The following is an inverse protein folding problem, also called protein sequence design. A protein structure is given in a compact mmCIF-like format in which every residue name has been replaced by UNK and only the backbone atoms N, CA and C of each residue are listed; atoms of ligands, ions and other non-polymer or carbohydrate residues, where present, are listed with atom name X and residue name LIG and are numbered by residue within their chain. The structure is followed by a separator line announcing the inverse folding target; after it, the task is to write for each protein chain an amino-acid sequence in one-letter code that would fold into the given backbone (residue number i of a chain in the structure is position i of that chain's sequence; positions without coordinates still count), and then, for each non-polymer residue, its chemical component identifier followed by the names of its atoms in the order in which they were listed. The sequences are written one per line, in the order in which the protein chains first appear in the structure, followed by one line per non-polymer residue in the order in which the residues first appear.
data_IF_700340355911
#
_entry.id   IF_700340355911
#
_cell.length_a   1.000
_cell.length_b   1.000
_cell.length_c   1.000
_cell.angle_alpha   90.00
_cell.angle_beta   90.00
_cell.angle_gamma   90.00
#
_symmetry.space_group_name_H-M   'P 1'
#
loop_
_entity.id
_entity.type
_entity.pdbx_description
1 polymer ?
#
# COMPACT_ATOMS: atom_id res chain seq x y z
N UNK A 1 18.30 -24.14 10.70
CA UNK A 1 19.18 -23.44 9.04
C UNK A 1 19.21 -21.87 8.96
N UNK A 2 20.42 -21.60 8.60
CA UNK A 2 21.22 -20.57 8.93
C UNK A 2 21.04 -18.99 8.32
N UNK A 3 19.47 -18.33 8.15
CA UNK A 3 19.29 -17.33 7.14
C UNK A 3 19.46 -16.26 7.71
N UNK A 4 19.58 -16.00 9.25
CA UNK A 4 19.68 -14.77 9.87
C UNK A 4 20.26 -13.31 9.42
N UNK A 5 21.88 -13.32 8.45
CA UNK A 5 21.95 -12.22 8.22
C UNK A 5 21.77 -11.62 7.73
N UNK A 6 21.54 -11.59 6.34
CA UNK A 6 20.88 -10.52 4.92
C UNK A 6 19.70 -10.44 5.37
N UNK A 7 18.91 -11.09 5.94
CA UNK A 7 17.56 -10.27 6.45
C UNK A 7 17.52 -9.69 7.57
N UNK A 8 18.63 -9.48 8.41
CA UNK A 8 18.57 -8.46 9.46
C UNK A 8 19.12 -7.30 8.93
N UNK A 9 19.54 -7.41 8.12
CA UNK A 9 20.33 -6.06 7.35
C UNK A 9 19.43 -5.46 6.50
N UNK A 10 18.83 -6.61 5.87
CA UNK A 10 17.17 -5.75 4.92
C UNK A 10 16.28 -5.11 5.47
N UNK A 11 15.99 -5.47 6.72
CA UNK A 11 15.28 -5.25 7.62
C UNK A 11 15.45 -3.67 8.32
N UNK A 12 16.87 -3.59 8.69
CA UNK A 12 17.85 -2.58 9.15
C UNK A 12 17.53 -1.65 8.38
N UNK A 13 17.81 -1.61 7.07
CA UNK A 13 17.61 -0.79 5.23
C UNK A 13 16.44 -0.16 6.01
N UNK A 14 15.04 -0.81 5.65
CA UNK A 14 13.89 -0.91 5.71
C UNK A 14 13.87 0.32 7.18
N UNK A 15 13.80 -0.01 7.90
CA UNK A 15 13.61 0.81 9.29
C UNK A 15 14.38 1.83 9.26
N UNK A 16 15.59 1.71 8.96
CA UNK A 16 15.78 3.41 8.37
C UNK A 16 14.99 4.18 7.46
N UNK A 17 14.98 4.16 5.95
CA UNK A 17 13.86 4.33 5.08
C UNK A 17 12.89 4.51 5.52
N UNK A 18 11.61 3.81 6.65
CA UNK A 18 11.07 4.50 7.08
C UNK A 18 10.92 5.25 8.24
N UNK A 19 12.04 5.33 9.48
CA UNK A 19 12.44 6.42 10.44
C UNK A 19 12.95 7.82 9.61
N UNK A 20 13.11 7.84 8.39
CA UNK A 20 13.69 9.03 7.74
C UNK A 20 12.96 9.82 6.71
N UNK A 21 12.09 8.96 6.95
CA UNK A 21 10.65 9.30 5.71
C UNK A 21 10.03 10.83 6.22
N UNK A 22 10.23 11.60 5.14
CA UNK A 22 9.30 12.76 5.14
C UNK A 22 7.75 12.59 6.06
N UNK A 23 7.42 13.97 6.31
CA UNK A 23 5.98 13.88 7.32
C UNK A 23 4.58 14.08 5.57
N UNK A 24 4.15 13.57 6.41
CA UNK A 24 2.64 13.85 5.05
C UNK A 24 3.05 15.12 5.29
N UNK A 25 2.68 15.78 3.76
CA UNK A 25 2.35 17.51 4.19
C UNK A 25 1.28 17.55 2.93
N UNK A 26 0.42 18.92 2.96
CA UNK A 26 -0.27 19.47 1.90
C UNK A 26 0.02 20.69 1.45
N UNK A 27 0.43 20.79 0.17
CA UNK A 27 1.04 21.95 -0.67
C UNK A 27 0.34 22.64 -1.72
N UNK A 28 -0.14 23.57 -1.93
CA UNK A 28 -1.53 23.89 -2.98
C UNK A 28 -2.11 22.99 -3.36
N UNK A 29 -3.04 22.66 -1.92
CA UNK A 29 -4.25 21.43 -2.24
C UNK A 29 -3.71 20.24 -2.78
N UNK A 30 -2.74 19.72 -2.96
CA UNK A 30 -1.91 18.43 -3.67
C UNK A 30 -1.49 17.80 -2.24
N UNK A 31 -1.65 16.78 -1.70
CA UNK A 31 -1.31 15.63 -0.62
C UNK A 31 0.00 15.08 -1.38
N UNK A 32 1.05 15.51 -0.16
CA UNK A 32 2.26 15.33 -0.86
C UNK A 32 2.41 13.71 0.30
N UNK A 33 2.72 12.18 0.16
CA UNK A 33 2.33 11.70 0.66
C UNK A 33 3.78 10.37 0.61
N UNK A 34 4.01 10.47 1.83
CA UNK A 34 5.40 8.47 1.49
C UNK A 34 3.86 8.06 1.83
N UNK A 35 4.01 6.73 1.33
CA UNK A 35 3.62 5.42 0.96
C UNK A 35 4.34 4.13 0.87
N UNK A 36 4.01 3.44 1.65
CA UNK A 36 4.49 1.87 0.81
C UNK A 36 3.35 1.60 -0.15
N UNK A 37 4.06 1.12 -1.40
CA UNK A 37 3.39 0.93 -2.92
C UNK A 37 3.27 -0.54 -3.15
N UNK A 38 1.86 -0.58 -3.05
CA UNK A 38 1.86 -2.11 -4.35
C UNK A 38 1.04 -2.14 -5.35
N UNK A 39 2.16 -2.32 -6.39
CA UNK A 39 1.52 -1.96 -7.81
C UNK A 39 0.34 -3.14 -8.05
N UNK A 40 -0.61 -2.56 -8.74
CA UNK A 40 -1.93 -3.25 -8.75
C UNK A 40 -1.39 -4.33 -10.25
N UNK A 41 -1.67 -5.70 -10.16
CA UNK A 41 -1.59 -6.12 -11.20
C UNK A 41 -2.52 -7.10 -12.10
N UNK A 42 -3.57 -7.19 -11.76
CA UNK A 42 -4.91 -7.69 -12.16
C UNK A 42 -5.91 -6.69 -10.80
N UNK A 43 -6.83 -6.21 -12.24
CA UNK A 43 -8.70 -5.83 -11.68
C UNK A 43 -9.12 -7.09 -12.57
N UNK A 44 -10.19 -7.63 -11.82
CA UNK A 44 -10.93 -8.38 -12.49
C UNK A 44 -12.66 -7.90 -11.75
N UNK A 45 -13.51 -7.05 -13.02
CA UNK A 45 -14.59 -7.42 -12.41
C UNK A 45 -15.78 -8.57 -11.80
N UNK A 46 -15.90 -8.93 -11.09
CA UNK A 46 -16.64 -10.08 -10.51
C UNK A 46 -18.40 -9.41 -10.95
N UNK A 47 -18.97 -10.43 -12.01
CA UNK A 47 -20.19 -10.17 -12.04
C UNK A 47 -21.47 -9.51 -11.13
N UNK A 48 -21.53 -9.11 -11.03
CA UNK A 48 -22.77 -7.80 -10.14
C UNK A 48 -24.00 -9.17 -10.26
N UNK A 49 -25.34 -9.17 -9.39
CA UNK A 49 -26.55 -9.43 -9.82
C UNK A 49 -27.01 -8.16 -10.00
N UNK A 50 -27.64 -7.93 -11.36
CA UNK A 50 -28.15 -6.93 -12.15
C UNK A 50 -29.51 -6.37 -11.02
N UNK A 51 -30.02 -6.94 -9.92
CA UNK A 51 -30.23 -6.06 -9.09
C UNK A 51 -29.86 -5.06 -7.64
N UNK A 52 -28.82 -5.20 -7.80
CA UNK A 52 -27.74 -4.34 -7.26
C UNK A 52 -26.94 -2.96 -7.89
N UNK A 53 -26.98 -2.13 -7.28
CA UNK A 53 -26.07 -1.05 -8.06
C UNK A 53 -24.64 -0.87 -7.86
N UNK A 54 -24.12 -2.10 -7.42
CA UNK A 54 -22.83 -2.43 -6.58
C UNK A 54 -21.87 -2.75 -7.61
N UNK A 55 -20.82 -2.03 -8.07
CA UNK A 55 -19.54 -3.33 -8.52
C UNK A 55 -18.85 -3.60 -7.95
N UNK A 56 -18.43 -5.25 -8.22
CA UNK A 56 -17.15 -5.73 -6.78
C UNK A 56 -16.14 -5.83 -8.39
N UNK A 57 -15.11 -5.98 -7.29
CA UNK A 57 -13.52 -6.22 -8.08
C UNK A 57 -12.90 -6.88 -7.33
N UNK A 58 -12.45 -8.18 -8.13
CA UNK A 58 -11.11 -8.41 -7.53
C UNK A 58 -10.18 -7.85 -7.93
N UNK A 59 -9.25 -7.53 -6.99
CA UNK A 59 -8.00 -7.13 -7.38
C UNK A 59 -6.80 -7.84 -6.48
N UNK A 60 -5.68 -8.25 -7.44
CA UNK A 60 -4.39 -9.00 -6.66
C UNK A 60 -3.23 -7.15 -7.13
N UNK A 61 -2.75 -7.45 -5.96
CA UNK A 61 -1.79 -6.29 -6.28
C UNK A 61 -0.18 -7.00 -5.30
N UNK A 62 1.07 -6.69 -5.87
CA UNK A 62 2.18 -6.96 -5.73
C UNK A 62 2.90 -7.35 -3.90
N UNK A 63 2.47 -8.39 -4.01
CA UNK A 63 3.29 -8.69 -2.30
C UNK A 63 2.04 -8.94 -1.38
N UNK A 64 0.69 -8.40 -1.90
CA UNK A 64 -0.62 -8.39 -0.85
C UNK A 64 -1.17 -9.90 -1.18
N UNK A 65 -2.19 -9.98 -0.16
CA UNK A 65 -3.19 -10.74 -0.41
C UNK A 65 -3.98 -10.31 -1.43
N UNK A 66 -4.66 -11.33 -2.50
CA UNK A 66 -5.79 -10.99 -3.10
C UNK A 66 -7.21 -10.21 -2.71
N UNK A 67 -7.55 -9.21 -2.86
CA UNK A 67 -9.02 -8.49 -1.73
C UNK A 67 -10.17 -7.87 -2.97
N UNK A 68 -10.88 -8.25 -1.86
CA UNK A 68 -12.24 -7.67 -3.21
C UNK A 68 -12.79 -6.61 -2.46
N UNK A 69 -12.94 -5.47 -3.73
CA UNK A 69 -13.65 -3.85 -3.13
C UNK A 69 -15.10 -4.19 -3.89
N UNK A 70 -15.84 -3.63 -3.24
CA UNK A 70 -17.06 -3.03 -3.63
C UNK A 70 -17.19 -1.58 -3.98
N UNK A 71 -17.67 -1.34 -4.89
CA UNK A 71 -17.68 0.03 -5.18
C UNK A 71 -19.43 0.55 -5.55
N UNK A 72 -19.65 2.08 -5.38
CA UNK A 72 -21.16 2.62 -5.70
C UNK A 72 -20.87 3.10 -7.30
N UNK A 73 -19.90 3.06 -7.73
CA UNK A 73 -19.25 3.51 -9.34
C UNK A 73 -18.68 2.36 -9.97
N UNK A 74 -18.69 2.57 -11.44
CA UNK A 74 -18.09 1.38 -12.28
C UNK A 74 -16.66 2.34 -12.45
N UNK A 75 -15.51 1.39 -11.81
CA UNK A 75 -14.15 1.93 -12.22
C UNK A 75 -13.78 2.22 -13.96
N UNK A 76 -13.26 3.40 -13.84
CA UNK A 76 -13.18 3.86 -15.40
C UNK A 76 -11.83 2.96 -16.17
N UNK A 77 -12.43 2.78 -17.50
CA UNK A 77 -11.74 1.93 -18.21
C UNK A 77 -10.17 1.64 -17.91
N UNK A 78 -9.60 3.01 -18.28
CA UNK A 78 -8.05 3.24 -17.86
C UNK A 78 -7.82 2.90 -16.53
N UNK A 79 -8.73 2.90 -15.83
CA UNK A 79 -7.70 2.13 -13.84
C UNK A 79 -8.12 0.72 -14.27
N UNK A 80 -8.37 0.09 -15.00
CA UNK A 80 -8.41 -1.38 -14.93
C UNK A 80 -7.42 -1.87 -15.85
N UNK A 81 -6.52 -1.13 -16.54
CA UNK A 81 -5.05 -1.25 -17.38
C UNK A 81 -4.03 -1.86 -16.33
N UNK A 82 -3.46 -2.70 -16.74
CA UNK A 82 -2.82 -3.59 -15.87
C UNK A 82 -1.59 -2.47 -15.52
N UNK A 83 -1.12 -1.92 -14.04
CA UNK A 83 -0.27 -1.10 -13.46
C UNK A 83 -0.69 0.13 -13.06
N UNK A 84 -2.07 0.92 -13.87
CA UNK A 84 -2.77 1.65 -14.18
C UNK A 84 -3.28 2.70 -12.10
N UNK A 85 -3.56 1.17 -11.41
CA UNK A 85 -3.74 1.17 -9.87
C UNK A 85 -2.23 1.01 -9.04
N UNK A 86 -2.31 1.27 -7.54
CA UNK A 86 -1.49 1.22 -6.87
C UNK A 86 -2.25 1.51 -5.40
N UNK A 87 -2.39 0.19 -4.80
CA UNK A 87 -2.86 -0.06 -3.48
C UNK A 87 -1.75 0.41 -2.39
N UNK A 88 -1.64 1.65 -1.51
CA UNK A 88 -0.70 2.74 -0.89
C UNK A 88 -1.19 1.99 0.42
N UNK A 89 -0.10 1.81 1.33
CA UNK A 89 -0.31 2.05 2.74
C UNK A 89 0.40 3.55 2.95
N UNK A 90 -0.48 4.64 3.40
CA UNK A 90 -0.06 5.63 3.99
C UNK A 90 1.31 5.66 4.89
N UNK A 91 2.22 6.19 4.93
CA UNK A 91 2.87 5.88 6.00
C UNK A 91 3.22 7.13 6.76
N UNK A 92 3.52 7.01 8.50
CA UNK A 92 4.36 8.29 8.91
C UNK A 92 5.36 7.85 9.42
N UNK A 93 6.49 8.37 10.18
CA UNK A 93 7.46 7.85 10.70
C UNK A 93 7.03 7.50 12.33
N UNK A 94 6.62 8.63 12.80
CA UNK A 94 5.36 8.47 14.03
C UNK A 94 4.53 7.59 14.29
N UNK A 95 4.49 6.47 13.30
CA UNK A 95 3.71 5.44 13.35
C UNK A 95 3.68 4.13 13.72
N UNK A 96 4.94 4.33 14.34
CA UNK A 96 5.52 2.43 14.50
C UNK A 96 6.07 3.01 16.14
N UNK A 97 6.44 4.18 16.60
CA UNK A 97 7.17 4.70 18.16
C UNK A 97 8.78 3.75 17.73
N UNK A 98 8.91 3.89 16.37
CA UNK A 98 10.27 3.32 15.80
C UNK A 98 11.10 3.60 16.69
N UNK A 99 12.23 2.83 17.76
CA UNK A 99 13.27 2.72 18.54
C UNK A 99 14.30 2.90 17.65
N UNK A 100 15.42 3.98 18.10
CA UNK A 100 16.07 4.38 17.28
C UNK A 100 17.40 3.60 17.03
N UNK A 101 16.95 2.19 17.41
CA UNK A 101 17.77 1.04 17.32
C UNK A 101 17.15 0.13 17.38
N UNK A 102 17.73 -1.00 16.01
CA UNK A 102 16.91 -1.89 15.72
C UNK A 102 17.94 -3.31 16.58
N UNK A 103 17.04 -4.05 17.54
CA UNK A 103 17.39 -4.91 18.34
C UNK A 103 16.74 -6.17 17.85
N UNK A 104 16.61 -7.21 17.97
CA UNK A 104 16.09 -8.59 17.88
C UNK A 104 14.70 -8.33 17.88
N UNK A 105 14.20 -8.02 18.78
CA UNK A 105 12.86 -7.56 19.42
C UNK A 105 12.08 -6.51 18.43
N UNK A 106 12.86 -5.57 18.15
CA UNK A 106 12.31 -4.72 17.46
C UNK A 106 12.02 -4.96 15.95
N UNK A 107 13.28 -5.64 15.06
CA UNK A 107 13.29 -6.48 14.16
C UNK A 107 11.86 -7.44 13.91
N UNK A 108 11.35 -8.07 15.21
CA UNK A 108 10.53 -8.90 15.26
C UNK A 108 9.07 -7.75 14.84
N UNK A 109 9.42 -6.82 16.18
CA UNK A 109 8.32 -6.30 16.10
C UNK A 109 7.81 -5.29 14.65
N UNK A 110 9.07 -4.63 13.87
CA UNK A 110 8.85 -4.03 12.79
C UNK A 110 8.07 -4.83 11.84
N UNK A 111 8.38 -6.40 11.65
CA UNK A 111 8.01 -7.18 10.67
C UNK A 111 6.11 -7.14 10.72
N UNK A 112 6.76 -7.78 12.39
CA UNK A 112 4.80 -7.92 12.89
C UNK A 112 3.66 -6.88 12.99
N UNK A 113 4.34 -5.70 12.80
CA UNK A 113 3.69 -4.18 12.33
C UNK A 113 2.89 -4.27 11.03
N UNK A 114 4.14 -4.44 9.83
CA UNK A 114 4.35 -4.02 9.39
C UNK A 114 2.92 -5.57 7.85
N UNK A 115 2.86 -6.53 8.82
CA UNK A 115 2.16 -7.92 8.66
C UNK A 115 0.67 -7.91 8.98
N UNK A 116 0.38 -6.67 9.72
CA UNK A 116 -1.16 -6.57 10.21
C UNK A 116 -1.64 -5.93 9.14
N UNK A 117 -2.78 -6.59 9.05
CA UNK A 117 -3.94 -5.50 8.04
C UNK A 117 -4.04 -4.48 8.05
N UNK A 118 -3.98 -3.36 7.48
CA UNK A 118 -4.19 -1.86 7.28
C UNK A 118 -5.00 -1.41 6.31
N UNK A 119 -5.30 -0.17 6.55
CA UNK A 119 -6.16 0.43 5.63
C UNK A 119 -5.74 1.69 4.40
N UNK A 120 -5.89 0.80 3.47
CA UNK A 120 -5.13 1.42 1.91
C UNK A 120 -5.78 2.63 1.02
N UNK A 121 -5.00 3.46 0.25
CA UNK A 121 -5.83 3.83 -0.16
C UNK A 121 -5.66 3.27 -1.81
N UNK A 122 -6.92 3.37 -2.67
CA UNK A 122 -6.61 3.22 -3.97
C UNK A 122 -6.51 4.73 -4.69
N UNK A 123 -5.16 4.48 -5.42
CA UNK A 123 -4.60 5.57 -6.36
C UNK A 123 -5.08 5.13 -7.57
N UNK A 124 -5.05 5.92 -8.60
CA UNK A 124 -5.19 5.83 -10.12
C UNK A 124 -3.74 6.81 -10.59
N UNK A 125 -2.78 6.22 -11.18
CA UNK A 125 -1.68 7.30 -11.94
C UNK A 125 -2.30 8.29 -12.51
N UNK A 126 -2.22 9.45 -13.07
CA UNK A 126 -2.25 10.30 -13.82
C UNK A 126 -0.81 10.61 -14.50
N UNK A 127 -1.04 11.78 -15.73
CA UNK A 127 -0.18 12.03 -15.99
C UNK A 127 1.08 13.24 -15.09
N UNK A 128 2.31 13.17 -15.65
CA UNK A 128 2.97 14.09 -14.53
C UNK A 128 3.42 13.41 -13.17
N UNK A 129 3.16 12.06 -13.19
CA UNK A 129 3.07 11.30 -12.20
C UNK A 129 2.60 12.01 -10.69
N UNK A 130 1.28 12.58 -11.07
CA UNK A 130 0.70 12.72 -9.74
C UNK A 130 -0.42 11.23 -9.65
N UNK A 131 -1.35 11.32 -8.81
CA UNK A 131 -2.23 10.30 -8.42
C UNK A 131 -3.73 10.65 -8.26
N UNK A 132 -4.65 10.48 -8.47
CA UNK A 132 -6.24 10.30 -7.92
C UNK A 132 -6.34 9.78 -7.15
N UNK A 133 -7.10 9.85 -5.78
CA UNK A 133 -7.90 9.12 -5.34
C UNK A 133 -8.91 8.30 -5.69
N UNK A 134 -9.55 7.10 -5.94
CA UNK A 134 -10.53 6.59 -6.09
C UNK A 134 -10.76 6.04 -5.17
N UNK A 135 -12.31 5.49 -5.43
CA UNK A 135 -13.13 4.84 -4.17
C UNK A 135 -12.80 5.39 -3.08
N UNK A 136 -12.80 6.76 -2.77
CA UNK A 136 -12.38 7.19 -1.49
C UNK A 136 -13.65 7.35 -0.82
N UNK A 137 -14.95 6.70 -0.67
CA UNK A 137 -15.91 6.32 0.17
C UNK A 137 -15.63 5.06 0.63
N UNK A 138 -14.99 4.06 0.25
CA UNK A 138 -14.96 2.61 0.08
C UNK A 138 -13.87 2.32 0.91
N UNK A 139 -14.15 2.08 2.60
CA UNK A 139 -12.64 1.29 3.20
C UNK A 139 -11.86 -0.24 2.56
N UNK A 140 -10.47 -0.07 1.85
CA UNK A 140 -10.17 -0.96 1.31
C UNK A 140 -8.84 -1.11 2.61
N UNK A 141 -9.43 -2.50 2.99
CA UNK A 141 -8.86 -3.22 4.00
C UNK A 141 -7.86 -4.38 3.22
N UNK A 142 -6.18 -4.09 3.51
CA UNK A 142 -5.64 -5.19 2.84
C UNK A 142 -4.70 -5.93 4.03
N UNK A 143 -3.41 -6.77 3.11
CA UNK A 143 -3.04 -7.80 4.07
C UNK A 143 -1.60 -7.86 3.35
N UNK A 144 -0.51 -8.25 4.14
CA UNK A 144 0.13 -8.60 3.42
C UNK A 144 0.89 -10.20 3.08
N UNK A 145 0.81 -10.56 1.73
CA UNK A 145 1.09 -12.33 1.77
C UNK A 145 1.88 -13.07 2.57
N UNK A 146 3.43 -12.65 2.63
CA UNK A 146 4.59 -13.02 3.87
C UNK A 146 5.33 -12.24 3.91
N UNK A 147 6.07 -13.29 4.91
CA UNK A 147 7.33 -12.49 5.99
C UNK A 147 8.31 -11.77 4.44
N UNK A 148 8.64 -12.34 3.57
CA UNK A 148 9.60 -11.98 2.73
C UNK A 148 8.92 -10.49 1.52
N UNK A 149 7.56 -10.52 1.91
CA UNK A 149 7.08 -9.45 1.10
C UNK A 149 7.46 -8.70 1.95
N UNK A 150 7.69 -7.91 2.71
CA UNK A 150 8.23 -6.77 3.88
C UNK A 150 9.35 -6.62 3.72
N UNK A 151 10.11 -7.43 3.10
CA UNK A 151 11.38 -6.96 2.70
C UNK A 151 11.60 -6.24 1.59
N UNK A 152 10.76 -6.53 0.33
CA UNK A 152 10.83 -6.13 -1.17
C UNK A 152 9.66 -4.65 -0.99
N UNK A 153 8.99 -4.27 0.60
CA UNK A 153 8.22 -3.02 0.77
C UNK A 153 9.14 -1.81 -0.01
N UNK A 154 8.46 -1.07 -1.22
CA UNK A 154 8.91 -0.09 -1.76
C UNK A 154 8.52 1.38 -0.98
N UNK A 155 9.17 1.65 -0.35
CA UNK A 155 8.82 3.17 0.15
C UNK A 155 8.86 4.42 -0.56
N UNK A 156 7.94 5.45 -0.98
CA UNK A 156 7.76 6.30 -2.31
C UNK A 156 6.97 7.16 -1.48
N UNK A 157 7.42 8.74 -2.15
CA UNK A 157 6.54 9.90 -1.97
C UNK A 157 5.78 9.89 -3.46
N UNK A 158 4.52 10.02 -3.41
CA UNK A 158 3.65 10.37 -4.34
C UNK A 158 2.57 11.90 -3.99
N UNK A 159 2.37 12.40 -5.44
CA UNK A 159 1.55 13.40 -5.07
C UNK A 159 0.39 12.81 -5.90
N UNK A 160 -1.02 13.29 -4.55
CA UNK A 160 -1.74 12.95 -4.58
C UNK A 160 -2.82 14.31 -4.84
N UNK A 161 -3.76 14.21 -5.79
CA UNK A 161 -4.71 15.61 -6.72
C UNK A 161 -6.25 14.83 -5.73
#
# INVERSE_FOLDING_TARGET
MSQLPATSRALRRLHRLLADSALPQFINRRLILPCIVHRVIAVQPQGGDPSTPSYTYKIQASGLKPLEITLPDKLEEAAMEQGALQVVRPWHSKLLGLPGKLDAMAEEQLVFTLRRPFNALLLMRLPHNEYKRIASSTLVSVQLVDSPSVLQTKLKTLTIV
#
